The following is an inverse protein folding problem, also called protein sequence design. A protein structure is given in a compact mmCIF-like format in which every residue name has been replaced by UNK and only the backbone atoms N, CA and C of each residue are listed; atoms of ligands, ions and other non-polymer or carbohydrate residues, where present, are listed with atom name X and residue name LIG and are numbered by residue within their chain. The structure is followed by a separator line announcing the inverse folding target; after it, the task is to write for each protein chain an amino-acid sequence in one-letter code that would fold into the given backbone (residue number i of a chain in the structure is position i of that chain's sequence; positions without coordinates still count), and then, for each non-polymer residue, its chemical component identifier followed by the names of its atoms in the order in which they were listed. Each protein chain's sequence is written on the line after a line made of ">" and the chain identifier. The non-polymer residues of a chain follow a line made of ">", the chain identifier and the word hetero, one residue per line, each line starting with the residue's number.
data_IF_901590094746
#
_entry.id   IF_901590094746
#
_cell.length_a   1.000
_cell.length_b   1.000
_cell.length_c   1.000
_cell.angle_alpha   90.00
_cell.angle_beta   90.00
_cell.angle_gamma   90.00
#
_symmetry.space_group_name_H-M   'P 1'
#
loop_
_entity.id
_entity.type
_entity.pdbx_description
1 polymer ?
#
# COMPACT_ATOMS: atom_id res chain seq x y z
N UNK A 1 -8.33 -13.54 -9.24
CA UNK A 1 -8.94 -14.20 -9.43
C UNK A 1 -10.03 -14.94 -8.20
N UNK A 2 -10.87 -15.15 -8.42
CA UNK A 2 -11.92 -15.82 -7.77
C UNK A 2 -12.75 -17.41 -8.19
N UNK A 3 -11.87 -17.76 -8.40
CA UNK A 3 -11.93 -19.13 -9.14
C UNK A 3 -13.69 -20.47 -8.64
N UNK A 4 -13.94 -19.79 -7.47
CA UNK A 4 -15.21 -20.29 -6.99
C UNK A 4 -16.52 -18.97 -7.19
N UNK A 5 -16.70 -18.21 -8.05
CA UNK A 5 -17.82 -17.05 -8.05
C UNK A 5 -17.95 -16.62 -9.50
N UNK A 6 -18.78 -17.51 -10.52
CA UNK A 6 -19.37 -17.13 -11.27
C UNK A 6 -19.70 -15.60 -11.71
N UNK A 7 -20.27 -15.31 -10.84
CA UNK A 7 -21.15 -13.46 -10.17
C UNK A 7 -20.02 -12.80 -9.74
N UNK A 8 -19.08 -12.70 -10.38
CA UNK A 8 -17.63 -11.79 -9.72
C UNK A 8 -16.73 -11.08 -10.39
N UNK A 9 -16.50 -10.03 -10.40
CA UNK A 9 -15.20 -9.16 -11.30
C UNK A 9 -15.38 -8.39 -11.70
N UNK A 10 -14.38 -7.35 -12.52
CA UNK A 10 -14.59 -6.40 -12.84
C UNK A 10 -13.41 -5.22 -12.51
N UNK A 11 -13.02 -3.77 -12.22
CA UNK A 11 -12.47 -3.07 -11.97
C UNK A 11 -12.15 -2.24 -10.85
N UNK A 12 -11.30 -2.60 -10.10
CA UNK A 12 -11.10 -1.36 -8.91
C UNK A 12 -11.87 0.11 -8.88
N UNK A 13 -12.75 0.22 -7.60
CA UNK A 13 -13.84 1.16 -8.09
C UNK A 13 -13.05 2.52 -7.54
N UNK A 14 -11.36 2.31 -7.25
CA UNK A 14 -10.39 3.51 -7.17
C UNK A 14 -9.62 3.85 -8.37
N UNK A 15 -10.00 3.05 -9.14
CA UNK A 15 -9.57 3.47 -10.64
C UNK A 15 -10.80 4.20 -11.42
N UNK A 16 -10.54 5.83 -11.49
CA UNK A 16 -11.79 6.32 -11.88
C UNK A 16 -11.72 7.06 -12.92
N UNK A 17 -10.39 6.58 -13.37
CA UNK A 17 -10.17 7.45 -14.86
C UNK A 17 -10.98 6.95 -15.94
N UNK A 18 -11.67 7.25 -16.79
CA UNK A 18 -12.81 6.85 -17.76
C UNK A 18 -11.79 6.10 -18.67
N UNK A 19 -10.91 6.44 -19.34
CA UNK A 19 -10.16 6.14 -20.14
C UNK A 19 -9.52 4.76 -20.13
N UNK A 20 -8.94 4.61 -18.76
CA UNK A 20 -8.46 3.66 -18.10
C UNK A 20 -8.84 2.46 -18.12
N UNK A 21 -9.95 2.76 -16.92
CA UNK A 21 -11.09 1.38 -17.26
C UNK A 21 -11.78 1.11 -18.34
N UNK A 22 -11.83 1.82 -19.36
CA UNK A 22 -11.98 1.36 -20.96
C UNK A 22 -11.38 -0.10 -21.23
N UNK A 23 -10.27 0.57 -21.74
CA UNK A 23 -8.92 -0.15 -21.55
C UNK A 23 -8.90 -1.44 -20.87
N UNK A 24 -8.97 -1.39 -19.54
CA UNK A 24 -9.05 -2.77 -18.73
C UNK A 24 -9.57 -3.39 -19.04
N UNK A 25 -10.72 -2.39 -18.92
CA UNK A 25 -12.40 -3.96 -19.73
C UNK A 25 -11.99 -4.17 -21.30
N UNK A 26 -11.52 -3.70 -22.05
CA UNK A 26 -11.27 -4.34 -23.25
C UNK A 26 -9.74 -5.32 -22.91
N UNK A 27 -9.02 -5.44 -21.84
CA UNK A 27 -7.83 -6.27 -21.84
C UNK A 27 -8.28 -7.71 -21.21
N UNK A 28 -9.29 -7.03 -20.12
CA UNK A 28 -9.93 -8.34 -19.30
C UNK A 28 -11.31 -9.33 -20.21
N UNK A 29 -11.72 -8.43 -21.64
CA UNK A 29 -12.21 -9.47 -22.44
C UNK A 29 -11.98 -10.04 -23.28
N UNK A 30 -10.07 -9.90 -23.31
CA UNK A 30 -9.90 -10.92 -24.00
C UNK A 30 -8.44 -12.00 -23.45
N UNK A 31 -9.16 -12.01 -21.88
CA UNK A 31 -8.47 -13.00 -21.03
C UNK A 31 -9.48 -14.31 -21.09
N UNK A 32 -8.87 -15.12 -21.44
CA UNK A 32 -9.37 -16.45 -21.48
C UNK A 32 -9.96 -17.24 -20.31
N UNK A 33 -11.02 -16.59 -19.18
CA UNK A 33 -11.57 -16.98 -17.88
C UNK A 33 -12.60 -17.90 -17.87
N UNK A 34 -12.28 -19.32 -17.62
CA UNK A 34 -12.87 -20.16 -17.46
C UNK A 34 -14.48 -19.97 -16.74
N UNK A 35 -15.67 -20.33 -17.01
CA UNK A 35 -17.18 -20.22 -16.06
C UNK A 35 -16.93 -20.58 -14.85
N UNK A 36 -17.63 -19.92 -14.17
CA UNK A 36 -17.47 -19.41 -12.71
C UNK A 36 -16.59 -19.41 -12.22
N UNK A 37 -15.23 -18.84 -12.88
CA UNK A 37 -14.31 -17.61 -12.53
C UNK A 37 -14.80 -16.16 -12.26
N UNK A 38 -14.25 -15.74 -11.48
CA UNK A 38 -14.56 -14.06 -11.72
C UNK A 38 -13.03 -13.41 -11.51
N UNK A 39 -12.71 -12.08 -12.20
CA UNK A 39 -11.60 -11.69 -12.08
C UNK A 39 -11.79 -10.35 -11.81
N UNK A 40 -11.19 -9.32 -10.76
CA UNK A 40 -10.86 -8.17 -10.49
C UNK A 40 -9.27 -7.74 -11.12
N UNK A 41 -9.29 -6.63 -11.84
CA UNK A 41 -8.23 -5.96 -11.86
C UNK A 41 -8.25 -4.94 -10.44
N UNK A 42 -6.82 -5.12 -9.49
CA UNK A 42 -6.55 -3.94 -8.46
C UNK A 42 -6.31 -2.78 -9.00
N UNK A 43 -6.02 -1.93 -8.07
CA UNK A 43 -5.17 -0.72 -8.74
C UNK A 43 -4.42 -0.31 -8.90
N UNK A 44 -3.28 -1.42 -8.36
CA UNK A 44 -2.03 -1.75 -8.89
C UNK A 44 -1.85 -2.11 -10.11
N UNK A 45 -2.40 -2.55 -10.77
CA UNK A 45 -2.90 -2.73 -11.96
C UNK A 45 -3.39 -1.69 -13.32
N UNK A 46 -3.50 -0.79 -12.91
CA UNK A 46 -4.35 0.30 -13.67
C UNK A 46 -3.10 0.42 -15.10
N UNK A 47 -2.34 0.76 -14.82
CA UNK A 47 -0.96 1.11 -15.31
C UNK A 47 -0.54 0.07 -16.03
N UNK A 48 -0.96 -1.27 -16.22
CA UNK A 48 0.22 -2.32 -16.55
C UNK A 48 -0.77 -2.44 -17.84
N UNK A 49 0.46 -3.39 -18.74
CA UNK A 49 0.14 -3.60 -20.29
C UNK A 49 -0.78 -5.05 -19.94
N UNK A 50 -1.02 -5.39 -21.31
CA UNK A 50 -1.95 -6.68 -21.76
C UNK A 50 -1.05 -7.82 -21.46
N UNK A 51 0.03 -7.83 -21.51
CA UNK A 51 1.12 -9.36 -21.57
C UNK A 51 1.12 -9.05 -19.94
N UNK A 52 1.63 -8.52 -19.28
CA UNK A 52 1.66 -7.93 -17.68
C UNK A 52 0.52 -9.01 -17.06
N UNK A 53 -0.60 -8.80 -17.49
CA UNK A 53 -2.23 -8.93 -16.47
C UNK A 53 -1.97 -9.78 -17.24
N UNK A 54 -2.12 -10.53 -18.66
CA UNK A 54 -2.12 -11.81 -18.99
C UNK A 54 -1.28 -12.73 -18.22
N UNK A 55 -0.41 -12.76 -17.73
CA UNK A 55 0.88 -13.55 -17.05
C UNK A 55 0.61 -13.47 -15.78
N UNK A 56 -0.03 -12.57 -15.11
CA UNK A 56 -0.65 -12.52 -13.52
C UNK A 56 -1.72 -13.03 -13.58
N UNK A 57 -2.64 -13.30 -14.68
CA UNK A 57 -3.77 -14.50 -14.79
C UNK A 57 -3.37 -15.80 -14.77
N UNK A 58 -1.95 -15.96 -15.56
CA UNK A 58 -2.11 -17.34 -15.82
C UNK A 58 -1.34 -17.92 -14.59
N UNK A 59 -0.28 -16.85 -13.90
CA UNK A 59 0.05 -17.16 -12.79
C UNK A 59 -0.71 -18.01 -11.56
N UNK A 60 -2.19 -16.61 -11.21
CA UNK A 60 -2.95 -17.32 -10.45
C UNK A 60 -3.88 -18.85 -10.53
N UNK A 61 -3.96 -18.81 -12.57
CA UNK A 61 -4.98 -19.82 -12.76
C UNK A 61 -3.83 -21.05 -12.41
N UNK A 62 -2.51 -21.37 -12.70
CA UNK A 62 -1.96 -22.26 -12.44
C UNK A 62 -1.71 -22.94 -11.06
N UNK A 63 -1.42 -21.57 -10.36
CA UNK A 63 -1.17 -21.71 -8.52
C UNK A 63 -2.93 -22.37 -8.21
N UNK A 64 -4.10 -21.90 -8.86
CA UNK A 64 -5.30 -22.43 -8.37
C UNK A 64 -5.54 -24.37 -9.18
N UNK A 65 -4.92 -24.56 -10.14
CA UNK A 65 -4.87 -26.00 -10.42
C UNK A 65 -3.94 -26.75 -9.62
N UNK A 66 -2.89 -26.07 -8.83
CA UNK A 66 -2.15 -26.63 -8.53
C UNK A 66 -2.83 -27.06 -6.81
N UNK A 67 -3.61 -26.03 -6.28
CA UNK A 67 -4.43 -26.16 -4.86
C UNK A 67 -5.74 -27.23 -5.21
N UNK A 68 -6.35 -27.08 -6.35
CA UNK A 68 -7.09 -28.06 -6.44
C UNK A 68 -6.57 -29.72 -6.60
N UNK A 69 -5.20 -29.90 -7.49
CA UNK A 69 -5.00 -31.17 -7.42
C UNK A 69 -4.28 -31.36 -6.09
N UNK A 70 -3.60 -30.82 -5.16
CA UNK A 70 -3.03 -30.93 -3.92
C UNK A 70 -4.62 -31.38 -3.41
N UNK A 71 -5.45 -30.56 -2.99
CA UNK A 71 -6.44 -30.81 -2.87
C UNK A 71 -7.19 -32.16 -2.39
N UNK A 72 -7.32 -32.85 -3.55
CA UNK A 72 -7.97 -33.75 -4.00
C UNK A 72 -7.47 -34.88 -3.88
N UNK A 73 -6.31 -34.67 -3.84
CA UNK A 73 -5.21 -35.98 -3.54
C UNK A 73 -4.18 -36.15 -2.35
N UNK A 74 -5.16 -35.45 -1.22
CA UNK A 74 -4.35 -35.59 0.06
C UNK A 74 -5.79 -35.54 0.92
N UNK A 75 -5.45 -36.14 2.35
CA UNK A 75 -6.14 -36.48 3.02
C UNK A 75 -6.66 -35.59 4.30
N UNK A 76 -7.41 -35.14 4.49
CA UNK A 76 -7.99 -34.22 5.85
C UNK A 76 -7.62 -34.62 7.12
N UNK A 77 -6.97 -33.32 7.97
CA UNK A 77 -6.54 -32.16 7.75
C UNK A 77 -5.17 -32.07 7.07
N UNK A 78 -4.95 -31.06 5.89
CA UNK A 78 -3.58 -30.75 5.57
C UNK A 78 -3.34 -29.41 4.81
N UNK A 79 -2.28 -29.00 5.00
CA UNK A 79 -2.07 -27.39 4.33
C UNK A 79 -2.20 -27.92 2.99
N UNK A 80 -3.36 -27.11 2.56
CA UNK A 80 -3.46 -27.05 0.70
C UNK A 80 -2.69 -25.64 -0.39
N UNK A 81 -2.27 -25.28 0.84
CA UNK A 81 -1.61 -23.20 0.40
C UNK A 81 -1.47 -22.79 1.07
N UNK A 82 -0.26 -22.28 1.48
CA UNK A 82 0.53 -21.19 2.17
C UNK A 82 0.40 -20.03 1.50
N UNK A 83 -0.11 -18.77 1.65
CA UNK A 83 -0.05 -16.93 1.48
C UNK A 83 2.04 -17.25 1.38
N UNK A 84 2.18 -16.39 0.26
CA UNK A 84 2.93 -16.03 -0.36
C UNK A 84 3.96 -15.10 1.14
N UNK A 85 5.35 -15.59 1.24
CA UNK A 85 5.80 -15.16 2.54
C UNK A 85 5.57 -13.47 2.37
N UNK A 86 6.69 -12.60 3.02
CA UNK A 86 6.64 -11.34 2.90
C UNK A 86 7.05 -10.47 2.09
N UNK A 87 8.05 -10.89 1.43
CA UNK A 87 8.68 -10.46 0.43
C UNK A 87 7.67 -10.38 -0.79
N UNK A 88 7.45 -11.55 -1.13
CA UNK A 88 5.91 -12.03 -1.81
C UNK A 88 5.34 -11.15 -1.97
N UNK A 89 4.94 -10.91 -0.91
CA UNK A 89 3.60 -10.03 -0.59
C UNK A 89 3.84 -8.48 -0.81
N UNK A 90 5.22 -7.68 -0.36
CA UNK A 90 5.06 -6.70 -0.64
C UNK A 90 5.93 -6.59 -2.24
N UNK A 91 6.24 -7.32 -2.34
CA UNK A 91 6.58 -7.18 -4.43
C UNK A 91 4.75 -7.00 -4.85
N UNK A 92 4.11 -7.88 -4.23
CA UNK A 92 2.61 -8.29 -4.90
C UNK A 92 2.28 -6.74 -5.16
N UNK A 93 2.31 -6.22 -3.61
CA UNK A 93 1.35 -5.13 -3.22
C UNK A 93 1.58 -4.10 -3.46
N UNK A 94 2.94 -3.52 -3.19
CA UNK A 94 3.83 -2.26 -3.22
C UNK A 94 4.18 -2.03 -4.25
N UNK A 95 4.59 -3.20 -5.42
CA UNK A 95 5.21 -2.87 -6.08
C UNK A 95 5.40 -1.50 -7.12
N UNK A 96 5.80 -0.75 -7.52
CA UNK A 96 5.83 0.50 -8.70
C UNK A 96 6.68 -0.07 -9.79
N UNK A 97 6.24 0.45 -10.65
CA UNK A 97 7.20 0.43 -12.22
C UNK A 97 8.01 1.53 -12.06
N UNK A 98 7.85 2.61 -11.38
CA UNK A 98 8.60 3.93 -10.96
C UNK A 98 9.49 3.48 -9.66
N UNK A 99 10.10 2.69 -9.52
CA UNK A 99 10.70 2.14 -8.47
C UNK A 99 12.29 2.35 -9.16
N UNK A 100 13.46 2.80 -8.75
CA UNK A 100 14.30 2.53 -9.21
C UNK A 100 15.12 1.09 -9.35
N UNK A 101 14.85 0.58 -7.48
CA UNK A 101 15.46 -0.25 -7.15
C UNK A 101 14.65 -0.91 -6.40
N UNK A 102 14.91 -2.60 -5.88
CA UNK A 102 14.36 -3.67 -4.78
C UNK A 102 15.60 -4.03 -4.27
N UNK A 103 16.09 -3.30 -3.13
CA UNK A 103 17.24 -4.00 -2.76
C UNK A 103 16.87 -4.72 -1.49
N UNK A 104 17.74 -6.19 -1.58
CA UNK A 104 17.42 -7.48 -0.51
C UNK A 104 18.89 -7.88 0.14
N UNK A 105 18.56 -7.95 1.91
CA UNK A 105 19.71 -8.63 2.35
C UNK A 105 19.54 -9.45 2.34
N UNK A 106 20.29 -10.60 2.59
CA UNK A 106 20.15 -12.36 2.34
C UNK A 106 20.14 -12.66 1.41
N UNK A 107 21.10 -13.79 0.98
CA UNK A 107 20.65 -14.41 -0.66
C UNK A 107 19.68 -15.12 -0.87
N UNK A 108 19.22 -16.01 0.17
CA UNK A 108 17.94 -16.41 -0.39
C UNK A 108 16.62 -15.65 -0.25
N UNK A 109 16.73 -14.52 0.55
CA UNK A 109 15.37 -14.07 0.02
C UNK A 109 15.78 -13.01 -1.18
N UNK A 110 17.11 -12.80 -1.39
CA UNK A 110 17.25 -12.34 -3.11
C UNK A 110 16.85 -13.12 -3.86
N UNK A 111 17.69 -14.44 -3.75
CA UNK A 111 16.96 -15.49 -5.04
C UNK A 111 15.59 -15.99 -5.12
N UNK A 112 14.67 -15.47 -3.93
CA UNK A 112 13.26 -15.82 -3.93
C UNK A 112 12.59 -14.57 -4.74
N UNK A 113 12.58 -13.86 -4.20
CA UNK A 113 12.09 -12.19 -4.59
C UNK A 113 12.48 -11.77 -6.46
N UNK A 114 13.81 -12.18 -6.54
CA UNK A 114 14.45 -12.30 -8.37
C UNK A 114 13.56 -13.20 -8.94
N UNK A 115 12.96 -14.18 -8.41
CA UNK A 115 12.61 -15.54 -9.23
C UNK A 115 11.14 -15.20 -9.72
N UNK A 116 10.36 -14.77 -7.87
CA UNK A 116 9.22 -13.99 -8.02
C UNK A 116 9.21 -12.98 -9.05
N UNK A 117 10.10 -11.56 -8.86
CA UNK A 117 9.55 -10.62 -9.94
C UNK A 117 10.23 -11.57 -11.75
N UNK A 118 11.02 -12.53 -11.92
CA UNK A 118 11.21 -13.10 -13.46
C UNK A 118 10.03 -13.84 -13.67
N UNK A 119 9.27 -13.78 -12.57
CA UNK A 119 8.08 -15.03 -13.23
C UNK A 119 7.26 -13.88 -13.28
N UNK A 120 7.02 -13.08 -13.04
CA UNK A 120 5.37 -11.72 -13.19
C UNK A 120 5.84 -10.48 -14.18
N UNK A 121 6.59 -10.16 -13.47
CA UNK A 121 7.71 -8.59 -14.43
C UNK A 121 8.85 -9.14 -14.79
N UNK A 122 9.46 -9.54 -15.55
CA UNK A 122 10.79 -10.16 -16.28
C UNK A 122 11.92 -8.75 -17.07
N UNK A 123 10.77 -8.05 -17.04
CA UNK A 123 11.62 -6.79 -17.34
C UNK A 123 12.42 -6.05 -16.60
N UNK A 124 11.35 -6.39 -15.53
CA UNK A 124 11.74 -5.30 -13.80
C UNK A 124 12.77 -6.59 -13.39
N UNK A 125 12.97 -7.85 -13.09
CA UNK A 125 13.92 -8.62 -12.66
C UNK A 125 15.22 -7.71 -12.62
N UNK A 126 15.75 -6.96 -13.29
CA UNK A 126 17.05 -6.40 -12.94
C UNK A 126 17.34 -5.38 -11.99
N UNK A 127 15.93 -4.80 -11.78
CA UNK A 127 15.84 -3.67 -10.57
C UNK A 127 16.34 -4.73 -9.22
N UNK A 128 15.72 -5.87 -8.74
CA UNK A 128 16.10 -6.16 -7.43
C UNK A 128 17.81 -6.80 -7.76
N UNK A 129 17.81 -6.22 -6.34
CA UNK A 129 19.41 -6.09 -5.88
C UNK A 129 19.86 -6.61 -4.53
N UNK A 130 20.28 -7.50 -4.20
CA UNK A 130 21.56 -8.01 -3.36
C UNK A 130 21.79 -6.77 -2.74
N UNK A 131 21.74 -6.90 -1.16
CA UNK A 131 22.43 -5.89 -0.51
C UNK A 131 23.78 -6.59 0.10
N UNK A 132 24.60 -5.97 -0.54
CA UNK A 132 26.52 -6.95 -0.53
C UNK A 132 27.54 -5.24 0.47
N UNK A 133 26.95 -4.86 1.03
CA UNK A 133 27.14 -3.57 2.14
C UNK A 133 27.36 -4.11 3.62
N UNK A 134 28.84 -3.62 4.15
CA UNK A 134 28.96 -4.03 5.32
C UNK A 134 28.13 -3.37 6.56
N UNK A 135 27.37 -2.46 6.03
CA UNK A 135 26.65 -1.65 6.89
C UNK A 135 25.30 -2.11 6.43
N UNK A 136 24.53 -2.37 7.71
CA UNK A 136 22.99 -2.65 7.26
C UNK A 136 22.06 -2.15 6.40
N UNK A 137 21.26 -2.84 5.70
CA UNK A 137 20.55 -1.87 4.77
C UNK A 137 19.79 -0.60 5.34
N UNK A 138 19.38 -1.04 6.74
CA UNK A 138 18.38 0.16 6.53
C UNK A 138 19.21 1.50 7.09
N UNK A 139 20.47 1.55 7.63
CA UNK A 139 21.34 2.31 8.44
C UNK A 139 21.95 2.95 6.62
N UNK A 140 22.52 2.26 5.80
CA UNK A 140 22.95 2.80 4.42
C UNK A 140 22.25 3.48 3.98
N UNK A 141 20.78 3.38 4.04
CA UNK A 141 19.72 4.25 3.42
C UNK A 141 18.94 5.32 4.33
N UNK A 142 19.54 5.47 5.71
CA UNK A 142 18.92 6.41 6.57
C UNK A 142 17.34 5.80 6.94
N UNK A 143 17.09 4.72 6.94
CA UNK A 143 15.54 4.30 7.41
C UNK A 143 15.54 3.54 8.80
N UNK A 144 16.71 3.78 8.90
CA UNK A 144 17.02 3.07 10.25
C UNK A 144 16.20 4.39 11.63
N UNK A 145 16.92 5.47 11.63
CA UNK A 145 16.07 6.72 12.48
C UNK A 145 14.49 6.99 12.25
N UNK A 146 14.17 7.10 11.38
CA UNK A 146 12.64 7.21 10.62
C UNK A 146 12.36 5.59 11.35
N UNK A 147 12.62 4.57 11.44
CA UNK A 147 11.87 3.51 11.65
C UNK A 147 11.52 3.72 13.39
N UNK A 148 13.12 4.53 14.44
CA UNK A 148 13.12 4.60 15.59
C UNK A 148 11.96 5.69 15.97
N UNK A 149 11.54 6.94 15.05
CA UNK A 149 11.15 7.88 15.24
C UNK A 149 9.95 7.29 15.54
N UNK A 150 9.43 6.08 14.58
CA UNK A 150 7.83 5.48 14.94
C UNK A 150 7.31 5.18 16.16
N UNK A 151 8.28 4.95 17.44
CA UNK A 151 7.86 4.31 18.45
C UNK A 151 7.84 5.84 19.07
N UNK A 152 7.81 6.92 18.84
CA UNK A 152 7.83 8.04 19.55
C UNK A 152 6.34 8.45 19.52
N UNK A 153 5.46 8.78 20.46
CA UNK A 153 4.03 9.19 20.36
C UNK A 153 4.20 10.92 19.93
N UNK A 154 4.72 11.22 19.48
CA UNK A 154 5.03 12.84 19.22
C UNK A 154 5.53 13.01 17.96
N UNK A 155 5.31 13.59 17.01
CA UNK A 155 5.26 13.76 15.39
C UNK A 155 5.60 15.13 15.08
N UNK A 156 6.70 15.68 14.63
CA UNK A 156 7.23 16.75 14.11
C UNK A 156 6.62 17.09 13.08
N UNK A 157 6.14 18.29 13.05
CA UNK A 157 5.46 18.72 11.37
C UNK A 157 6.30 19.79 10.90
N UNK A 158 6.25 20.04 9.35
CA UNK A 158 7.20 20.89 8.89
C UNK A 158 7.52 22.11 9.32
N UNK A 159 6.53 22.61 9.54
CA UNK A 159 6.23 24.06 10.41
C UNK A 159 6.17 24.24 11.31
N UNK A 160 6.46 23.23 12.31
CA UNK A 160 7.12 23.03 13.91
C UNK A 160 5.91 22.94 14.90
N UNK A 161 4.75 22.83 13.86
CA UNK A 161 3.94 22.30 14.82
C UNK A 161 3.81 20.48 15.36
N UNK A 162 3.10 20.13 15.71
CA UNK A 162 3.23 18.37 16.14
C UNK A 162 1.82 17.69 16.11
N UNK A 163 2.32 16.23 16.20
CA UNK A 163 0.98 15.53 16.08
C UNK A 163 1.53 14.62 17.90
N UNK A 164 0.30 14.17 18.46
CA UNK A 164 0.69 13.37 19.95
C UNK A 164 -0.27 12.44 19.34
N UNK A 165 -0.13 11.28 19.31
CA UNK A 165 -0.66 9.93 18.88
C UNK A 165 -0.51 8.60 20.32
N UNK A 166 -1.95 8.63 20.74
CA UNK A 166 -2.14 7.58 21.51
C UNK A 166 -2.83 6.42 21.71
N UNK A 167 -2.09 5.48 21.31
CA UNK A 167 -3.84 4.11 21.61
C UNK A 167 -4.36 3.95 22.65
N UNK A 168 -5.48 3.78 22.64
CA UNK A 168 -6.10 3.13 23.71
C UNK A 168 -6.89 2.19 23.55
N UNK A 169 -7.56 1.15 24.41
CA UNK A 169 -8.36 0.15 24.15
C UNK A 169 -8.89 -0.29 23.15
N UNK A 170 -10.27 0.39 22.61
CA UNK A 170 -10.70 0.53 21.54
C UNK A 170 -10.39 1.56 20.98
N UNK A 171 -9.69 2.77 20.53
CA UNK A 171 -9.14 3.63 19.38
C UNK A 171 -8.24 4.52 19.16
N UNK A 172 -7.79 4.76 18.44
CA UNK A 172 -6.13 5.63 18.80
C UNK A 172 -7.26 7.43 18.63
N UNK A 173 -6.46 7.87 19.12
CA UNK A 173 -6.89 9.46 19.57
C UNK A 173 -5.03 9.98 19.05
N UNK A 174 -5.62 11.30 18.27
CA UNK A 174 -4.54 12.10 17.59
C UNK A 174 -4.74 13.25 17.87
N UNK A 175 -3.94 14.16 18.55
CA UNK A 175 -3.82 15.69 19.11
C UNK A 175 -3.30 16.48 17.96
N UNK A 176 -3.59 17.53 17.81
CA UNK A 176 -2.96 18.36 16.53
C UNK A 176 -2.60 19.61 17.55
N UNK A 177 -1.25 19.92 17.36
CA UNK A 177 -0.81 20.78 18.33
C UNK A 177 -0.01 22.16 16.96
N UNK A 178 -0.23 23.51 17.00
CA UNK A 178 0.69 24.36 16.36
C UNK A 178 1.89 24.85 17.00
N UNK A 179 2.84 24.33 18.17
CA UNK A 179 3.94 23.92 18.41
C UNK A 179 4.40 25.91 18.57
N UNK A 180 5.61 25.54 17.57
CA UNK A 180 6.09 27.05 17.20
C UNK A 180 5.74 27.56 15.93
N UNK A 181 5.15 27.28 15.32
CA UNK A 181 3.99 27.26 13.99
C UNK A 181 3.35 29.03 14.11
N UNK A 182 4.53 30.05 13.88
CA UNK A 182 4.03 31.18 14.31
C UNK A 182 4.19 32.21 12.56
N UNK A 183 4.43 31.44 11.18
CA UNK A 183 4.30 31.71 10.13
C UNK A 183 3.64 32.79 9.95
N UNK A 184 2.36 32.83 9.90
CA UNK A 184 1.79 33.15 9.80
C UNK A 184 0.72 34.83 10.64
N UNK A 185 0.41 35.60 9.87
CA UNK A 185 0.08 36.68 10.44
C UNK A 185 -1.40 36.73 11.27
N UNK A 186 -2.08 35.69 10.95
CA UNK A 186 -3.41 34.86 11.25
C UNK A 186 -3.68 34.04 12.40
N UNK A 187 -4.01 33.68 12.77
CA UNK A 187 -4.03 32.67 14.04
C UNK A 187 -5.09 31.55 13.00
N UNK A 188 -6.02 31.58 12.82
CA UNK A 188 -6.79 31.57 11.86
C UNK A 188 -6.47 30.59 10.70
N UNK A 189 -4.95 31.60 10.32
CA UNK A 189 -4.19 30.50 8.81
C UNK A 189 -3.42 29.73 9.11
N UNK A 190 -2.70 30.60 10.25
CA UNK A 190 -1.82 29.10 11.14
C UNK A 190 -3.00 27.87 11.56
N UNK A 191 -3.63 27.70 11.80
CA UNK A 191 -4.53 26.43 12.13
C UNK A 191 -4.94 25.90 10.95
N UNK A 192 -5.43 26.98 10.21
CA UNK A 192 -5.36 25.67 8.28
C UNK A 192 -4.58 25.11 8.31
N UNK A 193 -3.14 25.81 8.01
CA UNK A 193 -1.91 25.68 8.00
C UNK A 193 -1.37 24.03 8.41
N UNK A 194 -1.40 24.43 9.68
CA UNK A 194 -0.90 23.23 10.66
C UNK A 194 -2.09 22.00 10.46
N UNK A 195 -3.15 22.45 10.23
CA UNK A 195 -4.04 20.91 10.39
C UNK A 195 -3.86 20.44 8.78
N UNK A 196 -3.76 21.26 7.82
CA UNK A 196 -3.29 20.81 6.45
C UNK A 196 -1.96 20.08 6.67
N UNK A 197 -1.09 20.28 7.11
CA UNK A 197 0.15 19.49 6.88
C UNK A 197 0.05 17.91 8.04
N UNK A 198 -0.98 18.18 9.23
CA UNK A 198 -1.52 17.50 10.23
C UNK A 198 -2.02 16.26 9.48
N UNK A 199 -2.84 16.65 8.63
CA UNK A 199 -3.98 15.43 7.90
C UNK A 199 -2.69 14.86 6.88
N UNK A 200 -2.06 15.44 6.05
CA UNK A 200 -0.44 14.03 5.14
C UNK A 200 -0.35 13.40 6.25
N UNK A 201 0.26 14.00 7.42
CA UNK A 201 1.24 13.42 8.35
C UNK A 201 0.40 12.09 9.16
N UNK A 202 -0.79 12.77 9.52
CA UNK A 202 -1.77 11.59 10.40
C UNK A 202 -1.87 10.47 9.44
N UNK A 203 -1.96 10.37 7.97
CA UNK A 203 -2.41 9.60 7.01
C UNK A 203 -0.76 8.63 6.71
N UNK A 204 -0.06 9.34 6.72
CA UNK A 204 1.35 9.00 6.20
C UNK A 204 2.01 7.93 7.90
N UNK A 205 1.23 8.29 8.97
CA UNK A 205 1.94 7.40 10.65
C UNK A 205 0.93 6.68 10.25
N UNK A 206 -0.30 6.81 9.64
CA UNK A 206 -1.10 5.59 9.91
C UNK A 206 -0.64 4.29 9.00
N UNK A 207 -0.18 4.62 7.94
CA UNK A 207 0.34 3.59 7.31
C UNK A 207 2.04 3.08 7.94
N UNK A 208 2.59 3.99 8.42
CA UNK A 208 4.16 3.50 8.65
C UNK A 208 3.49 2.91 9.93
N UNK A 209 2.93 3.12 11.13
CA UNK A 209 2.61 2.15 12.77
C UNK A 209 1.70 1.13 12.49
N UNK A 210 0.70 1.24 10.89
CA UNK A 210 -0.23 -0.25 11.01
C UNK A 210 -1.43 0.29 11.80
N UNK A 211 -2.17 1.47 11.96
CA UNK A 211 -2.82 2.21 12.55
C UNK A 211 -3.92 1.59 12.00
N UNK A 212 -5.11 0.89 12.87
CA UNK A 212 -6.06 0.32 12.16
C UNK A 212 -7.64 0.40 13.88
N UNK A 213 -8.56 0.56 13.17
CA UNK A 213 -10.04 0.64 14.05
C UNK A 213 -10.12 2.07 13.83
N UNK A 214 -10.72 2.13 15.11
CA UNK A 214 -11.66 3.68 15.40
C UNK A 214 -10.07 4.70 15.53
N UNK A 215 -9.88 5.57 14.39
CA UNK A 215 -9.14 7.00 14.53
C UNK A 215 -9.56 7.96 14.60
N UNK A 216 -9.21 8.94 15.94
CA UNK A 216 -9.98 9.99 16.35
C UNK A 216 -8.92 11.25 16.14
N UNK A 217 -9.60 11.94 14.98
CA UNK A 217 -8.57 13.53 15.46
C UNK A 217 -8.88 14.72 15.90
N UNK A 218 -8.16 15.39 16.50
CA UNK A 218 -8.63 16.24 17.34
C UNK A 218 -7.76 17.63 16.71
N UNK A 219 -8.46 17.84 15.65
CA UNK A 219 -7.96 19.19 14.80
C UNK A 219 -7.89 20.99 15.47
N UNK A 220 -7.07 21.06 15.40
CA UNK A 220 -7.21 22.93 16.24
C UNK A 220 -8.96 23.16 15.22
N UNK A 221 -8.86 24.12 16.46
CA UNK A 221 -10.34 24.81 16.27
C UNK A 221 -9.88 25.62 14.95
N UNK A 222 -11.20 25.79 14.01
CA UNK A 222 -11.31 26.74 12.82
C UNK A 222 -12.46 27.35 13.00
N UNK A 223 -12.70 29.15 12.68
CA UNK A 223 -13.78 29.33 12.58
C UNK A 223 -14.88 29.42 11.43
N UNK A 224 -13.88 29.27 10.66
CA UNK A 224 -14.64 29.20 8.97
C UNK A 224 -14.67 27.88 8.42
N UNK A 225 -15.84 27.39 8.69
CA UNK A 225 -16.29 25.58 8.07
C UNK A 225 -15.80 25.67 6.54
N UNK A 226 -15.39 26.58 5.41
CA UNK A 226 -14.66 26.53 4.24
C UNK A 226 -13.40 25.62 4.80
N UNK A 227 -12.90 26.21 6.00
CA UNK A 227 -11.28 25.45 6.24
C UNK A 227 -11.79 23.76 6.96
N UNK A 228 -12.49 23.99 7.32
CA UNK A 228 -13.10 22.56 7.76
C UNK A 228 -13.08 21.63 6.89
N UNK A 229 -13.53 21.99 5.80
CA UNK A 229 -14.20 21.56 4.83
C UNK A 229 -12.53 21.25 3.66
N UNK A 230 -11.74 22.07 3.69
CA UNK A 230 -10.57 21.91 3.06
C UNK A 230 -9.79 20.74 3.82
N UNK A 231 -9.77 20.37 5.09
CA UNK A 231 -8.81 19.43 6.13
C UNK A 231 -9.22 18.46 5.79
N UNK A 232 -10.61 18.28 5.78
CA UNK A 232 -11.83 17.07 5.42
C UNK A 232 -10.98 16.45 3.64
N UNK A 233 -11.27 17.50 3.13
CA UNK A 233 -11.01 16.86 1.59
C UNK A 233 -9.34 16.74 1.25
N UNK A 234 -8.54 17.35 2.27
CA UNK A 234 -7.04 17.04 2.48
C UNK A 234 -6.88 15.24 3.01
N UNK A 235 -7.53 14.89 4.29
CA UNK A 235 -7.47 13.95 4.80
C UNK A 235 -7.83 12.97 3.54
N UNK A 236 -8.97 13.01 2.43
CA UNK A 236 -9.40 11.98 1.95
C UNK A 236 -8.27 12.11 0.26
N UNK A 237 -7.51 12.94 0.16
CA UNK A 237 -6.90 12.80 -0.68
C UNK A 237 -4.92 12.16 -0.22
N UNK A 238 -4.92 12.34 0.90
CA UNK A 238 -3.33 11.88 1.84
C UNK A 238 -3.61 10.42 1.27
#
# INVERSE_FOLDING_TARGET
>A
LMPNTARGGGISRKINNGADRKKLKTIVGKLDVADGMGLIVRTAGAQRTLAEIRRDFQYLTRMWEDIREKTVSSTAPTLVYEEGNLIRRCIRDLYSKDFDQVVIDGADSYKEAKTYMKLLMPSHARKVKQHAGDAPLFKEHGVEDKLAAMFNPTVVLPSGGYLVINPTEALVSIDVNSGKSTREQSVEKTALATNLEAAIEVARQARLRDLAGLLVIDFIDMDENRNNRAVERKMKEA
#
